data_IF_611583215562
#
_entry.id   IF_611583215562
#
_cell.length_a   1.000
_cell.length_b   1.000
_cell.length_c   1.000
_cell.angle_alpha   90.00
_cell.angle_beta   90.00
_cell.angle_gamma   90.00
#
_symmetry.space_group_name_H-M   'P 1'
#
loop_
_entity.id
_entity.type
_entity.pdbx_description
1 polymer ?
#
# COMPACT_ATOMS: atom_id res chain seq x y z
N UNK A 1 -22.32 -16.64 -41.46
CA UNK A 1 -22.81 -15.86 -40.28
C UNK A 1 -22.10 -16.54 -39.24
N UNK A 2 -20.57 -16.46 -38.55
CA UNK A 2 -20.35 -17.43 -37.48
C UNK A 2 -20.80 -16.39 -36.28
N UNK A 3 -22.01 -16.72 -35.69
CA UNK A 3 -22.38 -16.23 -34.56
C UNK A 3 -21.40 -16.61 -33.22
N UNK A 4 -19.84 -15.50 -33.05
CA UNK A 4 -19.31 -16.17 -32.34
C UNK A 4 -20.24 -15.33 -31.04
N UNK A 5 -20.53 -16.40 -30.22
CA UNK A 5 -21.06 -15.77 -28.62
C UNK A 5 -19.75 -15.45 -28.12
N UNK A 6 -19.84 -14.10 -27.50
CA UNK A 6 -19.18 -13.61 -26.32
C UNK A 6 -19.20 -14.66 -24.98
N UNK A 7 -18.39 -15.13 -24.27
CA UNK A 7 -18.37 -15.77 -22.95
C UNK A 7 -18.55 -15.03 -22.30
N UNK A 8 -19.70 -14.69 -21.66
CA UNK A 8 -19.90 -13.76 -20.59
C UNK A 8 -19.35 -14.16 -18.95
N UNK A 9 -18.67 -13.59 -18.60
CA UNK A 9 -17.48 -13.59 -16.86
C UNK A 9 -18.96 -13.50 -16.06
N UNK A 10 -18.83 -14.98 -15.31
CA UNK A 10 -19.77 -14.68 -14.24
C UNK A 10 -19.12 -14.26 -13.08
N UNK A 11 -20.23 -12.65 -13.08
CA UNK A 11 -19.62 -11.70 -12.05
C UNK A 11 -20.82 -12.01 -10.64
N UNK A 12 -20.33 -11.89 -9.49
CA UNK A 12 -21.26 -12.25 -8.16
C UNK A 12 -21.74 -10.98 -7.87
N UNK A 13 -23.12 -10.67 -7.99
CA UNK A 13 -23.18 -9.74 -6.69
C UNK A 13 -24.21 -10.14 -5.54
N UNK A 14 -23.77 -9.65 -4.66
CA UNK A 14 -24.00 -10.11 -2.54
C UNK A 14 -24.55 -8.46 -2.57
N UNK A 15 -26.10 -8.40 -2.89
CA UNK A 15 -27.05 -7.57 -2.99
C UNK A 15 -27.60 -6.98 -1.32
N UNK A 16 -27.96 -6.26 -0.83
CA UNK A 16 -28.22 -5.34 0.00
C UNK A 16 -28.84 -6.40 1.08
N UNK A 17 -28.30 -6.88 2.04
CA UNK A 17 -29.65 -7.69 3.32
C UNK A 17 -29.31 -8.79 2.65
N UNK A 18 -28.39 -8.94 1.73
CA UNK A 18 -28.09 -10.27 1.31
C UNK A 18 -26.55 -11.07 1.73
N UNK A 19 -26.43 -12.20 2.15
CA UNK A 19 -25.01 -12.45 2.51
C UNK A 19 -24.45 -13.98 1.63
N UNK A 20 -22.85 -14.21 1.65
CA UNK A 20 -22.39 -15.18 0.86
C UNK A 20 -21.54 -15.40 1.84
N UNK A 21 -21.38 -16.81 2.13
CA UNK A 21 -20.22 -17.35 3.14
C UNK A 21 -19.44 -18.39 2.61
N UNK A 22 -18.36 -18.96 2.34
CA UNK A 22 -17.84 -19.63 1.27
C UNK A 22 -17.16 -21.26 1.94
N UNK A 23 -17.09 -20.82 3.77
CA UNK A 23 -16.39 -21.72 4.36
C UNK A 23 -14.93 -22.06 4.58
N UNK A 24 -14.97 -22.98 3.77
CA UNK A 24 -13.66 -23.61 3.24
C UNK A 24 -13.44 -23.87 1.74
N UNK A 25 -14.19 -23.43 0.57
CA UNK A 25 -14.66 -23.92 -0.51
C UNK A 25 -13.50 -23.23 -1.22
N UNK A 26 -13.60 -23.75 -2.67
CA UNK A 26 -13.03 -22.63 -3.77
C UNK A 26 -14.31 -22.18 -4.88
N UNK A 27 -13.88 -20.80 -4.95
CA UNK A 27 -14.73 -20.13 -5.95
C UNK A 27 -14.21 -19.78 -7.02
N UNK A 28 -13.88 -19.86 -8.29
CA UNK A 28 -13.78 -19.59 -9.53
C UNK A 28 -13.94 -18.61 -10.22
N UNK A 29 -13.96 -17.15 -10.31
CA UNK A 29 -14.97 -16.12 -11.00
C UNK A 29 -14.62 -15.57 -12.88
N UNK A 30 -13.46 -17.27 -12.97
CA UNK A 30 -13.14 -16.90 -14.23
C UNK A 30 -12.64 -15.38 -15.19
N UNK A 31 -12.54 -14.32 -14.56
CA UNK A 31 -12.29 -13.36 -14.74
C UNK A 31 -13.64 -12.43 -14.52
N UNK A 32 -14.21 -12.75 -13.81
CA UNK A 32 -15.64 -12.03 -13.47
C UNK A 32 -15.39 -11.26 -12.59
N UNK A 33 -16.40 -10.43 -12.38
CA UNK A 33 -16.67 -9.31 -10.81
C UNK A 33 -16.86 -9.99 -9.77
N UNK A 34 -16.83 -9.16 -8.36
CA UNK A 34 -17.11 -9.39 -6.87
C UNK A 34 -17.86 -8.24 -6.54
N UNK A 35 -19.45 -7.68 -6.97
CA UNK A 35 -19.65 -6.62 -5.69
C UNK A 35 -20.46 -7.20 -4.55
N UNK A 36 -20.09 -6.49 -3.70
CA UNK A 36 -20.59 -7.01 -2.10
C UNK A 36 -21.36 -5.47 -1.82
N UNK A 37 -22.17 -5.55 -1.77
CA UNK A 37 -23.69 -4.66 -1.02
C UNK A 37 -24.21 -5.13 -0.16
N UNK A 38 -24.06 -6.47 0.63
CA UNK A 38 -24.17 -6.96 1.31
C UNK A 38 -23.11 -7.35 2.07
N UNK A 39 -23.00 -8.78 2.56
CA UNK A 39 -21.87 -9.47 3.60
C UNK A 39 -21.29 -10.50 2.92
N UNK A 40 -20.26 -10.50 2.39
CA UNK A 40 -19.31 -11.44 1.77
C UNK A 40 -18.59 -12.28 2.91
N UNK A 41 -18.59 -13.09 3.14
CA UNK A 41 -17.48 -13.74 4.14
C UNK A 41 -16.59 -14.79 3.61
N UNK A 42 -15.16 -14.96 3.10
CA UNK A 42 -14.36 -15.43 2.90
C UNK A 42 -13.97 -16.62 3.60
N UNK A 43 -14.30 -16.61 4.89
CA UNK A 43 -13.79 -17.57 6.03
C UNK A 43 -12.40 -17.89 5.60
N UNK A 44 -12.16 -19.28 5.15
CA UNK A 44 -11.21 -20.50 4.97
C UNK A 44 -11.00 -20.88 3.41
N UNK A 45 -11.85 -19.88 2.74
CA UNK A 45 -11.74 -20.07 1.49
C UNK A 45 -11.08 -19.62 0.63
N UNK A 46 -10.53 -19.98 -0.78
CA UNK A 46 -9.93 -19.32 -1.90
C UNK A 46 -10.92 -19.02 -3.20
N UNK A 47 -10.83 -17.95 -3.40
CA UNK A 47 -11.00 -16.85 -4.29
C UNK A 47 -10.48 -16.73 -5.54
N UNK A 48 -10.26 -17.24 -6.54
CA UNK A 48 -9.14 -16.97 -8.02
C UNK A 48 -9.84 -16.14 -9.02
N UNK A 49 -9.52 -15.71 -10.02
CA UNK A 49 -9.63 -14.80 -10.96
C UNK A 49 -10.50 -14.25 -10.78
N UNK A 50 -10.72 -13.96 -9.93
CA UNK A 50 -11.95 -12.39 -9.82
C UNK A 50 -11.22 -11.06 -10.75
N UNK A 51 -12.18 -10.54 -11.45
CA UNK A 51 -12.21 -9.30 -12.12
C UNK A 51 -11.68 -8.04 -11.54
N UNK A 52 -12.99 -7.61 -10.81
CA UNK A 52 -12.81 -6.40 -10.26
C UNK A 52 -13.47 -6.77 -8.73
N UNK A 53 -12.99 -6.29 -7.42
CA UNK A 53 -13.68 -6.30 -6.68
C UNK A 53 -14.08 -4.74 -5.86
N UNK A 54 -15.29 -5.00 -5.57
CA UNK A 54 -15.97 -3.73 -5.24
C UNK A 54 -16.86 -3.96 -3.45
N UNK A 55 -16.43 -3.34 -2.91
CA UNK A 55 -17.23 -3.44 -1.37
C UNK A 55 -17.69 -2.16 -1.21
N UNK A 56 -18.73 -2.27 -1.31
CA UNK A 56 -19.86 -1.39 -0.59
C UNK A 56 -20.60 -1.36 1.00
N UNK A 57 -20.72 -3.09 0.86
CA UNK A 57 -21.11 -3.40 1.81
C UNK A 57 -20.29 -3.87 3.14
N UNK A 58 -19.96 -5.54 3.58
CA UNK A 58 -19.29 -5.58 4.24
C UNK A 58 -18.39 -6.61 4.20
N UNK A 59 -17.39 -6.84 3.89
CA UNK A 59 -16.39 -7.67 3.15
C UNK A 59 -15.53 -8.58 3.95
N UNK A 60 -15.69 -9.39 5.36
CA UNK A 60 -14.88 -10.63 5.74
C UNK A 60 -14.20 -11.21 5.19
N UNK A 61 -12.78 -11.31 5.27
CA UNK A 61 -11.63 -11.79 4.67
C UNK A 61 -11.42 -13.46 5.73
N UNK A 62 -11.69 -13.44 6.71
CA UNK A 62 -11.84 -14.79 7.48
C UNK A 62 -9.31 -14.80 7.36
N UNK A 63 -9.74 -16.12 7.07
CA UNK A 63 -8.00 -16.66 7.17
C UNK A 63 -8.12 -17.39 5.34
N UNK A 64 -8.87 -16.95 4.80
CA UNK A 64 -8.70 -17.13 3.24
C UNK A 64 -7.90 -16.43 2.71
N UNK A 65 -7.95 -16.86 0.95
CA UNK A 65 -7.47 -15.98 -0.05
C UNK A 65 -8.20 -15.44 -1.13
N UNK A 66 -7.44 -14.47 -1.69
CA UNK A 66 -8.09 -13.73 -2.84
C UNK A 66 -7.13 -13.66 -4.08
N UNK A 67 -7.36 -14.39 -5.22
CA UNK A 67 -6.39 -13.57 -6.68
C UNK A 67 -7.60 -12.85 -7.21
N UNK A 68 -7.13 -11.57 -6.99
CA UNK A 68 -7.80 -10.59 -8.37
C UNK A 68 -6.81 -9.91 -9.17
N UNK A 69 -7.44 -10.07 -10.83
CA UNK A 69 -7.02 -9.25 -11.89
C UNK A 69 -7.31 -8.02 -11.99
N UNK A 70 -7.71 -7.44 -11.81
CA UNK A 70 -8.34 -5.84 -11.88
C UNK A 70 -8.12 -5.11 -10.54
N UNK A 71 -9.25 -4.08 -10.35
CA UNK A 71 -9.41 -3.19 -9.60
C UNK A 71 -9.57 -3.76 -8.20
N UNK A 72 -8.89 -3.11 -7.16
CA UNK A 72 -9.55 -3.20 -5.68
C UNK A 72 -10.33 -1.90 -5.27
N UNK A 73 -12.05 -1.77 -5.09
CA UNK A 73 -12.37 -1.18 -4.51
C UNK A 73 -12.84 -0.59 -3.43
N UNK A 74 -12.98 -0.48 -2.36
CA UNK A 74 -13.36 -0.18 -0.75
C UNK A 74 -13.97 1.03 -0.56
N UNK A 75 -15.35 0.75 -1.15
CA UNK A 75 -16.53 1.87 -0.60
C UNK A 75 -16.97 1.60 1.08
N UNK A 76 -16.67 0.33 1.52
CA UNK A 76 -17.18 0.01 2.73
C UNK A 76 -16.46 -0.77 3.85
N UNK A 77 -16.94 -2.19 4.20
CA UNK A 77 -15.90 -2.12 5.33
C UNK A 77 -15.42 -2.98 5.00
N UNK A 78 -13.81 -3.51 4.96
CA UNK A 78 -13.07 -4.74 5.01
C UNK A 78 -12.87 -4.96 5.90
N UNK A 79 -12.97 -6.12 6.67
CA UNK A 79 -12.32 -6.62 7.73
C UNK A 79 -10.91 -7.73 7.31
N UNK A 80 -9.84 -7.51 7.08
CA UNK A 80 -8.84 -8.27 6.73
C UNK A 80 -8.78 -10.03 7.56
N UNK A 81 -9.00 -10.05 9.16
CA UNK A 81 -8.41 -10.43 9.62
C UNK A 81 -6.90 -11.28 9.12
N UNK A 82 -6.88 -12.83 9.35
CA UNK A 82 -5.29 -13.48 8.41
C UNK A 82 -5.75 -13.29 7.14
N UNK A 83 -6.35 -12.85 6.23
CA UNK A 83 -6.79 -13.03 5.09
C UNK A 83 -5.50 -12.59 3.85
N UNK A 84 -5.28 -12.98 2.36
CA UNK A 84 -4.13 -12.98 1.88
C UNK A 84 -4.89 -12.28 0.38
N UNK A 85 -4.80 -11.47 0.45
CA UNK A 85 -5.52 -10.75 -1.27
C UNK A 85 -4.45 -10.65 -1.67
N UNK A 86 -3.74 -10.52 -3.06
CA UNK A 86 -2.78 -10.92 -4.19
C UNK A 86 -4.06 -10.64 -5.52
N UNK A 87 -2.81 -9.32 -6.16
CA UNK A 87 -3.46 -8.75 -7.01
C UNK A 87 -2.09 -9.14 -8.50
N UNK A 88 -2.71 -9.21 -9.35
CA UNK A 88 -1.78 -9.66 -10.22
C UNK A 88 -2.46 -8.72 -11.36
N UNK A 89 -1.55 -7.79 -12.56
CA UNK A 89 -1.58 -6.97 -13.43
C UNK A 89 -0.54 -8.09 -14.41
N UNK A 90 -0.86 -8.25 -15.88
CA UNK A 90 -0.64 -9.60 -16.65
C UNK A 90 0.00 -9.23 -17.62
N UNK A 91 -1.03 -7.92 -17.86
CA UNK A 91 -1.50 -6.99 -19.41
C UNK A 91 -0.12 -5.59 -19.69
N UNK A 92 0.14 -5.40 -18.51
CA UNK A 92 1.31 -4.27 -19.14
C UNK A 92 0.16 -3.23 -18.72
N UNK A 93 -0.83 -3.13 -18.11
CA UNK A 93 -1.94 -2.40 -17.96
C UNK A 93 -1.81 -1.53 -16.90
N UNK A 94 -3.14 -0.71 -15.77
CA UNK A 94 -2.88 -0.48 -14.22
C UNK A 94 -4.03 -1.39 -13.69
N UNK A 95 -4.36 -1.61 -12.54
CA UNK A 95 -4.92 -1.74 -11.56
C UNK A 95 -5.21 -1.19 -10.17
N UNK A 96 -6.28 -0.25 -10.14
CA UNK A 96 -6.90 0.95 -8.82
C UNK A 96 -7.06 0.04 -7.90
N UNK A 97 -6.47 0.68 -6.70
CA UNK A 97 -6.69 0.37 -4.97
C UNK A 97 -7.14 1.69 -4.61
N UNK A 98 -9.32 1.51 -4.60
CA UNK A 98 -9.48 3.01 -4.28
C UNK A 98 -10.25 2.57 -2.95
N UNK A 99 -9.86 3.75 -2.00
CA UNK A 99 -10.39 3.69 -0.89
C UNK A 99 -9.77 3.22 0.21
N UNK A 100 -9.36 3.60 1.31
CA UNK A 100 -8.81 2.70 2.44
C UNK A 100 -8.83 1.53 3.00
N UNK A 101 -7.71 0.57 2.83
CA UNK A 101 -7.44 -0.67 3.28
C UNK A 101 -6.90 -0.74 3.98
N UNK A 102 -7.37 -2.01 4.87
CA UNK A 102 -6.14 -2.77 6.03
C UNK A 102 -6.35 -3.74 5.74
N UNK A 103 -5.15 -4.76 5.09
CA UNK A 103 -5.01 -5.52 4.67
C UNK A 103 -3.95 -6.64 5.41
N UNK A 104 -4.15 -7.71 6.09
CA UNK A 104 -3.27 -8.71 6.80
C UNK A 104 -2.03 -9.28 5.92
N UNK A 105 -2.40 -9.85 4.27
CA UNK A 105 -1.13 -9.74 3.54
C UNK A 105 -1.64 -9.29 1.96
N UNK A 106 -0.96 -8.79 1.59
CA UNK A 106 -0.91 -7.81 0.33
C UNK A 106 0.49 -8.64 -0.69
N UNK A 107 -0.07 -8.99 -1.61
CA UNK A 107 0.51 -9.10 -2.95
C UNK A 107 0.43 -8.45 -3.89
N UNK A 108 1.39 -7.59 -4.53
CA UNK A 108 0.89 -6.77 -5.81
C UNK A 108 2.00 -7.14 -7.20
N UNK A 109 1.48 -8.25 -7.85
CA UNK A 109 2.89 -8.63 -9.06
C UNK A 109 2.24 -7.98 -10.25
N UNK A 110 3.42 -7.71 -11.31
CA UNK A 110 3.17 -7.78 -12.44
C UNK A 110 4.51 -7.94 -12.92
N UNK A 111 4.48 -9.24 -13.70
CA UNK A 111 5.88 -9.64 -14.56
C UNK A 111 5.49 -9.10 -16.05
N UNK A 112 4.62 -8.16 -16.37
CA UNK A 112 5.11 -7.29 -17.53
C UNK A 112 5.39 -5.96 -17.37
N UNK A 113 5.28 -5.41 -16.07
CA UNK A 113 5.90 -3.81 -15.36
C UNK A 113 4.66 -3.23 -15.55
N UNK A 114 3.46 -3.34 -15.45
CA UNK A 114 2.25 -2.78 -14.96
C UNK A 114 2.29 -2.15 -13.71
N UNK A 115 1.01 -1.48 -13.50
CA UNK A 115 1.06 -0.05 -12.71
C UNK A 115 -0.27 -1.05 -12.09
N UNK A 116 0.29 -0.83 -10.34
CA UNK A 116 -1.21 -0.17 -9.08
C UNK A 116 -1.27 1.08 -8.87
N UNK A 117 -2.54 1.61 -9.29
CA UNK A 117 -2.81 3.21 -9.06
C UNK A 117 -3.58 3.23 -7.80
N UNK A 118 -2.36 3.58 -6.64
CA UNK A 118 -3.64 4.36 -5.36
C UNK A 118 -4.49 5.36 -5.68
N UNK A 119 -5.54 5.84 -4.80
CA UNK A 119 -6.08 6.34 -4.72
C UNK A 119 -5.87 7.62 -3.99
N UNK A 120 -5.43 8.63 -4.67
CA UNK A 120 -4.95 9.99 -3.77
C UNK A 120 -5.42 10.62 -2.73
N UNK A 121 -4.58 10.13 -1.63
CA UNK A 121 -5.35 10.36 -0.15
C UNK A 121 -5.70 9.57 0.52
N UNK A 122 -5.38 8.31 -0.29
CA UNK A 122 -5.99 6.81 0.36
C UNK A 122 -4.36 6.64 1.76
N UNK A 123 -5.17 5.70 1.83
CA UNK A 123 -4.07 4.94 3.38
C UNK A 123 -4.45 3.26 2.91
N UNK A 124 -3.13 2.73 2.02
CA UNK A 124 -2.95 0.93 2.15
C UNK A 124 -2.49 0.75 3.23
N UNK A 125 -3.08 -0.03 4.54
CA UNK A 125 -2.31 -0.31 5.26
C UNK A 125 -2.40 -2.02 5.53
N UNK A 126 -0.99 -2.61 5.73
CA UNK A 126 -0.54 -3.87 5.56
C UNK A 126 -0.19 -3.64 6.82
N UNK A 127 -0.33 -5.35 7.66
CA UNK A 127 -0.22 -5.76 8.89
C UNK A 127 0.83 -6.77 9.28
N UNK A 128 0.82 -7.66 8.41
CA UNK A 128 2.01 -8.84 8.17
C UNK A 128 2.91 -8.91 7.56
N UNK A 129 2.31 -8.97 6.37
CA UNK A 129 3.20 -9.35 5.19
C UNK A 129 3.03 -8.35 3.57
N UNK A 130 3.80 -7.68 3.16
CA UNK A 130 3.56 -6.83 1.72
C UNK A 130 4.71 -7.56 1.03
N UNK A 131 4.06 -7.98 -0.44
CA UNK A 131 4.99 -8.32 -1.39
C UNK A 131 4.26 -7.61 -2.91
N UNK A 132 5.85 -6.89 -3.43
CA UNK A 132 5.36 -6.56 -4.29
C UNK A 132 6.46 -6.90 -5.51
N UNK A 133 6.14 -7.46 -6.56
CA UNK A 133 6.97 -8.03 -7.63
C UNK A 133 7.63 -7.69 -8.94
N UNK A 134 7.98 -6.91 -9.54
CA UNK A 134 7.94 -6.36 -11.39
C UNK A 134 8.83 -7.88 -11.49
N UNK A 135 9.63 -7.37 -12.65
CA UNK A 135 10.35 -8.33 -13.43
C UNK A 135 11.76 -7.45 -14.34
N UNK A 136 12.76 -7.82 -14.36
CA UNK A 136 13.73 -7.37 -14.72
C UNK A 136 13.56 -6.55 -15.97
N UNK A 137 14.06 -4.82 -15.93
CA UNK A 137 13.64 -4.51 -16.88
C UNK A 137 11.90 -4.20 -17.15
N UNK A 138 11.34 -4.62 -16.04
CA UNK A 138 9.55 -4.38 -16.20
C UNK A 138 9.54 -4.39 -15.09
N UNK A 139 10.20 -3.12 -13.95
CA UNK A 139 9.47 -2.95 -12.92
C UNK A 139 8.11 -2.22 -12.72
N UNK A 140 7.13 -3.11 -11.92
CA UNK A 140 6.34 -3.07 -11.35
C UNK A 140 6.03 -1.43 -10.77
N UNK A 141 5.09 -0.80 -11.46
CA UNK A 141 4.70 0.66 -11.15
C UNK A 141 4.03 0.90 -10.09
N UNK A 142 4.13 1.89 -8.93
CA UNK A 142 3.33 2.26 -8.05
C UNK A 142 3.01 3.62 -7.81
N UNK A 143 1.92 3.90 -8.09
CA UNK A 143 1.68 5.58 -7.98
C UNK A 143 0.41 5.94 -7.38
N UNK A 144 0.19 7.39 -7.62
CA UNK A 144 -0.85 7.74 -6.79
C UNK A 144 -1.59 8.10 -8.48
N UNK A 145 -2.98 8.33 -7.95
CA UNK A 145 -3.91 8.25 -9.25
C UNK A 145 -4.22 9.75 -9.30
N UNK A 146 -3.33 10.59 -8.91
CA UNK A 146 -3.62 12.44 -8.62
C UNK A 146 -2.62 13.55 -8.78
N UNK A 147 -1.39 13.04 -9.31
CA UNK A 147 0.21 14.02 -8.63
C UNK A 147 -0.53 15.42 -8.36
N UNK A 148 0.02 15.97 -7.86
CA UNK A 148 0.72 15.87 -6.91
C UNK A 148 0.34 15.42 -5.48
N UNK A 149 -0.65 14.98 -5.43
CA UNK A 149 -1.38 14.52 -3.98
C UNK A 149 -0.67 13.33 -3.89
N UNK A 150 -0.49 12.85 -2.73
CA UNK A 150 0.19 11.78 -2.17
C UNK A 150 -0.76 10.68 -2.11
N UNK A 151 -0.38 9.26 -2.42
CA UNK A 151 -1.06 8.12 -2.11
C UNK A 151 -0.20 7.69 -0.72
N UNK A 152 -0.86 6.86 0.64
CA UNK A 152 0.00 6.34 1.61
C UNK A 152 0.19 4.62 1.51
N UNK A 153 1.14 4.17 1.73
CA UNK A 153 1.56 2.47 1.71
C UNK A 153 2.15 2.42 3.43
N UNK A 154 1.44 1.15 4.55
CA UNK A 154 1.92 1.51 5.40
C UNK A 154 2.23 0.05 5.45
N UNK A 155 3.11 -0.36 5.78
CA UNK A 155 3.94 -1.42 6.63
C UNK A 155 3.61 -1.15 8.00
N UNK A 156 2.86 -1.91 8.34
CA UNK A 156 3.02 -2.01 10.09
C UNK A 156 4.39 -2.90 10.88
N UNK A 157 4.77 -1.76 11.92
CA UNK A 157 6.31 -2.30 12.54
C UNK A 157 6.22 -4.17 12.75
N UNK A 158 7.38 -4.84 12.47
CA UNK A 158 7.27 -6.07 12.50
C UNK A 158 7.18 -6.86 11.20
N UNK A 159 5.97 -6.27 10.21
CA UNK A 159 5.77 -6.85 9.05
C UNK A 159 7.13 -7.45 8.09
N UNK A 160 7.23 -8.52 7.73
CA UNK A 160 7.95 -9.08 6.25
C UNK A 160 7.19 -7.89 5.34
N UNK A 161 8.41 -7.88 4.07
CA UNK A 161 8.27 -7.33 3.25
C UNK A 161 9.32 -8.74 2.04
N UNK A 162 8.86 -8.48 0.67
CA UNK A 162 9.60 -8.92 -0.65
C UNK A 162 9.51 -8.35 -1.60
N UNK A 163 9.86 -7.18 -2.16
CA UNK A 163 10.17 -5.38 -2.97
C UNK A 163 10.95 -5.80 -3.59
N UNK A 164 11.11 -6.55 -4.94
CA UNK A 164 11.74 -6.13 -5.99
C UNK A 164 11.71 -5.69 -7.27
N UNK A 165 12.41 -5.45 -8.19
CA UNK A 165 11.78 -4.54 -9.02
C UNK A 165 10.58 -3.32 -9.40
N UNK A 166 10.87 -2.43 -8.96
CA UNK A 166 9.38 -1.71 -8.51
C UNK A 166 9.84 0.29 -8.52
N UNK A 167 9.30 0.58 -9.28
CA UNK A 167 8.80 1.75 -9.47
C UNK A 167 7.89 2.76 -8.38
N UNK A 168 8.04 3.78 -7.86
CA UNK A 168 7.22 4.64 -7.24
C UNK A 168 7.16 5.84 -7.70
N UNK A 169 6.23 6.73 -7.61
CA UNK A 169 5.31 8.12 -7.91
C UNK A 169 4.71 8.54 -7.45
N UNK A 170 5.20 9.12 -6.43
CA UNK A 170 3.89 10.64 -5.65
C UNK A 170 3.04 9.14 -4.64
N UNK A 171 4.22 8.12 -3.91
CA UNK A 171 3.57 7.39 -2.82
C UNK A 171 4.38 7.45 -1.80
N UNK A 172 3.81 7.40 -0.62
CA UNK A 172 4.54 7.84 0.30
C UNK A 172 4.58 6.17 1.35
N UNK A 173 5.77 5.65 1.90
CA UNK A 173 5.70 4.73 2.88
C UNK A 173 5.96 5.45 4.34
N UNK A 174 4.79 4.58 5.53
CA UNK A 174 4.89 4.87 6.49
C UNK A 174 5.55 3.67 7.44
N UNK A 175 5.24 3.80 8.86
CA UNK A 175 5.43 2.88 9.71
C UNK A 175 7.15 2.27 8.93
N UNK A 176 7.28 0.87 8.63
CA UNK A 176 8.46 0.17 8.44
C UNK A 176 9.14 1.22 6.70
N UNK A 177 10.03 1.05 6.74
CA UNK A 177 10.91 1.62 5.30
C UNK A 177 10.42 0.67 4.37
N UNK A 178 10.30 0.92 3.54
CA UNK A 178 9.92 -0.07 1.85
C UNK A 178 11.34 0.14 0.99
N UNK A 179 11.80 -1.54 0.59
CA UNK A 179 12.49 -2.13 -0.44
C UNK A 179 13.84 -1.08 0.27
N UNK A 180 14.35 -1.16 1.34
CA UNK A 180 15.34 -0.59 1.99
C UNK A 180 17.34 -0.55 1.13
N UNK A 181 16.61 -2.03 0.36
CA UNK A 181 17.94 -2.25 -0.12
C UNK A 181 17.90 -2.29 -1.94
N UNK A 182 17.23 -1.66 -2.16
CA UNK A 182 16.47 -1.07 -3.76
C UNK A 182 16.61 -0.07 -3.79
N UNK A 183 16.17 0.61 -6.10
CA UNK A 183 16.04 1.65 -6.20
C UNK A 183 14.62 1.91 -7.01
N UNK A 184 14.39 3.17 -6.89
CA UNK A 184 12.89 3.52 -7.70
C UNK A 184 13.42 3.08 -9.08
N UNK A 185 12.94 2.46 -9.93
CA UNK A 185 12.78 1.31 -11.12
C UNK A 185 11.76 2.27 -12.11
N UNK A 186 11.83 3.32 -12.63
CA UNK A 186 10.70 3.86 -13.84
C UNK A 186 10.03 4.60 -13.09
N UNK A 187 10.00 4.88 -11.72
CA UNK A 187 8.82 5.95 -11.16
C UNK A 187 9.70 7.55 -11.48
N UNK A 188 8.49 8.23 -11.07
CA UNK A 188 8.96 9.88 -10.82
C UNK A 188 9.64 9.96 -9.39
N UNK A 189 9.33 9.65 -8.44
CA UNK A 189 10.05 9.87 -7.47
C UNK A 189 8.96 9.90 -6.28
N UNK A 190 9.39 11.15 -5.39
CA UNK A 190 8.16 11.67 -4.34
C UNK A 190 7.75 10.43 -3.67
N UNK A 191 8.69 9.58 -3.22
CA UNK A 191 8.59 8.38 -2.52
C UNK A 191 9.55 8.34 -1.34
N UNK A 192 8.69 9.11 -0.35
CA UNK A 192 9.48 9.16 1.29
C UNK A 192 9.36 8.10 1.64
N UNK A 193 10.08 7.39 2.87
CA UNK A 193 9.89 5.79 3.32
C UNK A 193 10.18 4.90 2.46
N UNK A 194 10.20 4.93 1.06
CA UNK A 194 10.91 3.77 0.16
C UNK A 194 12.49 4.19 -0.21
N UNK A 195 12.50 3.12 -0.59
CA UNK A 195 14.44 2.96 -0.97
C UNK A 195 15.58 3.36 -0.01
N UNK A 196 16.78 2.74 0.26
CA UNK A 196 17.45 3.12 1.29
C UNK A 196 17.55 2.84 2.66
N UNK A 197 18.56 2.43 3.41
CA UNK A 197 18.08 2.00 4.89
C UNK A 197 18.21 3.46 5.51
N UNK A 198 18.47 4.55 5.01
CA UNK A 198 18.72 6.18 5.69
C UNK A 198 18.09 7.21 5.87
N UNK A 199 16.38 6.80 5.60
CA UNK A 199 15.95 8.31 6.03
C UNK A 199 15.52 8.29 7.86
N UNK A 200 16.12 7.48 8.46
CA UNK A 200 16.08 7.16 9.96
C UNK A 200 17.87 7.23 10.73
N UNK A 201 18.93 7.71 9.49
CA UNK A 201 20.11 8.20 10.49
C UNK A 201 19.40 8.64 10.66
N UNK A 202 19.38 9.24 12.20
CA UNK A 202 19.04 10.16 13.34
C UNK A 202 20.30 10.89 12.99
N UNK A 203 20.52 11.80 11.92
CA UNK A 203 21.73 12.59 11.60
C UNK A 203 21.97 13.61 13.07
N UNK A 204 23.08 13.62 14.02
CA UNK A 204 23.09 13.88 15.06
C UNK A 204 22.97 15.61 14.94
N UNK A 205 21.86 15.57 15.49
CA UNK A 205 21.89 17.53 15.79
C UNK A 205 23.28 17.53 16.18
N UNK A 206 24.14 18.77 15.74
CA UNK A 206 25.91 18.73 16.30
C UNK A 206 25.59 19.65 17.66
N UNK A 207 25.26 18.72 18.32
CA UNK A 207 25.22 19.36 19.90
C UNK A 207 26.80 19.67 19.99
N UNK A 208 26.82 20.95 20.90
CA UNK A 208 27.68 21.48 20.82
C UNK A 208 28.76 20.99 22.25
N UNK A 209 29.69 20.33 21.71
CA UNK A 209 30.36 19.62 22.99
C UNK A 209 30.28 20.32 24.44
N UNK A 210 30.44 19.32 25.19
CA UNK A 210 30.40 20.53 26.61
C UNK A 210 31.63 21.11 26.77
N UNK A 211 32.88 21.51 26.16
CA UNK A 211 33.18 22.47 26.11
C UNK A 211 32.52 23.94 25.49
N UNK A 212 32.25 23.31 23.90
CA UNK A 212 31.41 24.32 23.36
C UNK A 212 30.17 25.32 24.04
N UNK A 213 29.68 24.12 25.01
CA UNK A 213 28.60 24.75 25.40
C UNK A 213 29.11 25.43 27.06
N UNK A 214 30.49 24.88 27.75
CA UNK A 214 30.74 26.11 28.53
C UNK A 214 31.25 27.49 27.99
N UNK A 215 31.89 27.50 26.66
CA UNK A 215 32.06 28.70 25.80
C UNK A 215 30.72 29.47 25.96
N UNK A 216 29.35 28.77 25.64
CA UNK A 216 28.59 29.32 25.35
C UNK A 216 28.27 30.24 26.63
N UNK A 217 27.98 29.79 27.77
CA UNK A 217 27.75 29.66 28.76
C UNK A 217 28.22 30.78 29.84
N UNK A 218 29.56 31.07 29.03
CA UNK A 218 30.56 31.78 29.69
C UNK A 218 30.04 33.15 28.71
N UNK A 219 29.99 33.48 27.63
CA UNK A 219 29.58 34.62 26.54
C UNK A 219 28.01 34.98 27.13
N UNK A 220 27.28 33.92 27.32
CA UNK A 220 26.25 34.70 27.69
C UNK A 220 26.48 35.41 29.00
N UNK A 221 27.24 34.84 30.37
CA UNK A 221 27.45 35.72 31.58
C UNK A 221 28.11 37.13 31.32
N UNK A 222 29.21 36.91 30.51
CA UNK A 222 29.93 38.56 29.93
C UNK A 222 28.79 38.99 29.45
N UNK A 223 27.96 38.76 28.42
CA UNK A 223 26.70 40.08 28.28
C UNK A 223 25.77 40.38 28.90
N UNK A 224 25.65 39.49 29.94
CA UNK A 224 24.51 39.75 30.68
C UNK A 224 25.80 41.03 32.32
N UNK A 225 26.31 40.80 32.11
CA UNK A 225 27.00 41.38 33.12
C UNK A 225 27.66 42.74 31.79
N UNK A 226 27.92 42.71 31.26
CA UNK A 226 27.84 43.97 29.84
C UNK A 226 26.58 44.70 30.04
N UNK A 227 25.67 44.29 29.76
CA UNK A 227 24.40 44.35 29.88
C UNK A 227 23.58 45.53 30.65
N UNK A 228 24.40 45.15 32.64
CA UNK A 228 23.73 45.53 33.27
C UNK A 228 24.82 47.16 33.84
N UNK A 229 25.96 46.85 33.00
CA UNK A 229 26.73 48.19 33.67
C UNK A 229 26.23 49.51 32.61
N UNK A 230 25.46 49.40 31.66
CA UNK A 230 24.67 50.14 30.54
C UNK A 230 23.38 50.80 31.46
N UNK A 231 22.42 50.28 32.17
CA UNK A 231 21.41 50.29 33.04
C UNK A 231 21.35 51.01 34.09
N UNK A 232 22.84 51.65 34.57
CA UNK A 232 22.84 52.90 35.93
C UNK A 232 23.35 54.37 35.31
#
# INVERSE_FOLDING_TARGET
MLCLAQAGLASITVGSGGSISLGSGALDLGGGDLVVDGQFNLEAATVTEAGNVVINGSFDGGGGSMLLRGDWINNGLFNAQTSQISMIEASGGSNALVGDSIFYGLSLTSPVGGAFVLQSGSVQQIVNSLTILGASGQPVQIESSNPPQIAEMVLQAGGSQNIAFVGVSNVHATGEPLAPDETNQGGSGNDFGWFGSGLFELIPVPTLTIPGLLLMMLSMLVLARVGRSQAL
#
